data_IF_324699196642
#
_entry.id   IF_324699196642
#
_cell.length_a   1.000
_cell.length_b   1.000
_cell.length_c   1.000
_cell.angle_alpha   90.00
_cell.angle_beta   90.00
_cell.angle_gamma   90.00
#
_symmetry.space_group_name_H-M   'P 1'
#
loop_
_entity.id
_entity.type
_entity.pdbx_description
1 polymer ?
#
# COMPACT_ATOMS: atom_id res chain seq x y z
N UNK A 1 18.77 17.25 8.65
CA UNK A 1 17.30 17.33 9.17
C UNK A 1 16.93 15.55 8.81
N UNK A 2 16.94 14.57 9.12
CA UNK A 2 17.10 13.33 8.96
C UNK A 2 15.04 13.23 8.56
N UNK A 3 15.10 12.11 6.95
CA UNK A 3 14.14 12.38 6.16
C UNK A 3 13.03 11.41 6.66
N UNK A 4 11.93 11.78 6.73
CA UNK A 4 10.93 10.32 7.39
C UNK A 4 11.09 9.37 7.30
N UNK A 5 11.82 8.90 6.10
CA UNK A 5 11.83 7.29 5.76
C UNK A 5 13.47 6.49 6.32
N UNK A 6 14.20 7.75 6.68
CA UNK A 6 15.86 7.53 7.55
C UNK A 6 15.65 7.03 8.56
N UNK A 7 14.48 8.04 9.66
CA UNK A 7 14.20 7.33 10.69
C UNK A 7 13.19 6.23 11.16
N UNK A 8 12.24 5.74 10.18
CA UNK A 8 11.43 4.93 9.55
C UNK A 8 12.19 3.71 9.80
N UNK A 9 13.13 3.39 8.88
CA UNK A 9 14.27 2.28 8.61
C UNK A 9 15.35 2.51 9.81
N UNK A 10 15.55 3.60 10.30
CA UNK A 10 16.12 3.08 11.91
C UNK A 10 15.43 2.61 13.09
N UNK A 11 14.27 3.08 12.70
CA UNK A 11 13.12 2.62 13.98
C UNK A 11 13.01 0.72 13.64
N UNK A 12 12.72 0.21 12.43
CA UNK A 12 12.58 -0.85 12.20
C UNK A 12 14.04 -1.61 12.07
N UNK A 13 15.28 -0.95 11.74
CA UNK A 13 15.99 -1.83 12.32
C UNK A 13 16.87 -2.18 13.54
N UNK A 14 15.58 -1.75 14.61
CA UNK A 14 16.30 -2.23 16.34
C UNK A 14 14.93 -3.47 16.76
N UNK A 15 14.81 -3.92 15.32
CA UNK A 15 14.01 -5.37 15.76
C UNK A 15 14.27 -6.36 13.85
N UNK A 16 14.45 -5.73 13.25
CA UNK A 16 14.55 -5.97 11.87
C UNK A 16 15.99 -6.21 10.85
N UNK A 17 16.81 -7.48 10.91
CA UNK A 17 17.80 -6.99 10.03
C UNK A 17 17.28 -6.52 8.69
N UNK A 18 17.79 -5.21 8.22
CA UNK A 18 17.73 -4.49 7.08
C UNK A 18 19.17 -4.55 6.11
N UNK A 19 19.17 -5.93 4.92
CA UNK A 19 20.24 -5.60 3.95
C UNK A 19 20.79 -4.19 3.54
N UNK A 20 22.06 -3.67 4.15
CA UNK A 20 22.86 -2.64 3.71
C UNK A 20 22.28 -2.27 2.30
N UNK A 21 22.31 -3.00 1.35
CA UNK A 21 22.12 -2.57 -0.39
C UNK A 21 20.56 -2.66 -0.05
N UNK A 22 19.92 -3.22 0.50
CA UNK A 22 18.27 -2.15 0.46
C UNK A 22 18.01 -1.11 1.54
N UNK A 23 18.98 -0.79 2.38
CA UNK A 23 18.33 0.45 2.81
C UNK A 23 19.46 1.65 2.09
N UNK A 24 20.18 1.50 1.84
CA UNK A 24 20.97 2.53 0.19
C UNK A 24 20.37 2.59 -0.55
N UNK A 25 19.53 1.49 -1.02
CA UNK A 25 18.23 2.02 -2.05
C UNK A 25 17.30 2.71 -1.85
N UNK A 26 16.68 2.14 -0.55
CA UNK A 26 15.59 3.17 0.02
C UNK A 26 15.82 4.46 0.39
N UNK A 27 17.27 4.68 0.72
CA UNK A 27 17.25 6.02 1.19
C UNK A 27 18.10 7.10 -0.25
N UNK A 28 17.48 6.49 -1.55
CA UNK A 28 18.18 6.51 -2.77
C UNK A 28 19.74 6.81 -2.92
N UNK A 29 20.90 6.52 -2.19
CA UNK A 29 22.45 6.36 -2.84
C UNK A 29 22.46 5.27 -3.61
N UNK A 30 21.66 4.33 -3.99
CA UNK A 30 21.92 3.84 -5.07
C UNK A 30 21.91 4.55 -6.16
N UNK A 31 22.65 4.73 -7.33
CA UNK A 31 22.02 5.48 -8.60
C UNK A 31 22.52 4.77 -9.78
N UNK A 32 22.69 3.67 -10.18
CA UNK A 32 21.99 2.60 -11.34
C UNK A 32 21.00 2.09 -10.94
N UNK A 33 19.92 2.36 -10.84
CA UNK A 33 19.01 1.51 -10.76
C UNK A 33 17.51 2.03 -12.26
N UNK A 34 17.32 0.89 -12.45
CA UNK A 34 16.34 1.14 -13.40
C UNK A 34 15.07 0.20 -12.80
N UNK A 35 14.03 0.42 -13.90
CA UNK A 35 12.19 0.04 -13.44
C UNK A 35 12.44 -1.49 -14.60
N UNK A 36 12.11 -2.45 -14.20
CA UNK A 36 11.85 -4.03 -14.40
C UNK A 36 10.84 -4.23 -14.53
N UNK A 37 9.69 -4.04 -16.06
CA UNK A 37 8.62 -4.37 -16.38
C UNK A 37 8.06 -5.43 -16.42
N UNK A 38 7.31 -6.27 -15.59
CA UNK A 38 7.01 -8.03 -15.56
C UNK A 38 5.36 -7.65 -15.63
N UNK A 39 4.89 -8.53 -16.68
CA UNK A 39 3.52 -9.03 -16.94
C UNK A 39 2.85 -10.20 -16.21
N UNK A 40 2.20 -10.11 -15.60
CA UNK A 40 1.59 -11.36 -14.58
C UNK A 40 -0.07 -11.06 -14.74
N UNK A 41 -0.35 -11.96 -15.47
CA UNK A 41 -2.21 -11.73 -15.75
C UNK A 41 -2.64 -10.52 -16.18
N UNK A 42 -3.16 -9.97 -15.64
CA UNK A 42 -3.55 -8.64 -15.95
C UNK A 42 -3.17 -7.25 -15.71
N UNK A 43 -1.98 -7.50 -14.82
CA UNK A 43 -1.28 -6.39 -13.86
C UNK A 43 0.46 -6.14 -14.13
N UNK A 44 1.05 -5.22 -14.77
CA UNK A 44 2.89 -4.90 -14.82
C UNK A 44 3.00 -4.64 -13.44
N UNK A 45 3.62 -5.40 -13.22
CA UNK A 45 4.55 -4.89 -12.11
C UNK A 45 5.67 -4.54 -12.48
N UNK A 46 6.20 -2.93 -11.90
CA UNK A 46 7.65 -2.08 -11.69
C UNK A 46 8.30 -2.67 -10.90
N UNK A 47 9.70 -3.35 -10.84
CA UNK A 47 10.29 -3.69 -9.97
C UNK A 47 11.69 -3.28 -9.73
N UNK A 48 12.12 -3.02 -9.27
CA UNK A 48 13.59 -1.98 -9.35
C UNK A 48 14.28 -2.94 -9.31
N UNK A 49 15.39 -2.60 -10.46
CA UNK A 49 16.45 -3.20 -10.53
C UNK A 49 17.84 -2.50 -10.55
N UNK A 50 18.92 -2.96 -9.23
CA UNK A 50 19.63 -2.49 -9.33
C UNK A 50 21.22 -2.69 -10.04
N UNK A 51 21.40 -1.84 -11.42
CA UNK A 51 22.55 -2.52 -12.60
C UNK A 51 23.50 -2.48 -11.38
N UNK A 52 24.29 -1.50 -11.02
CA UNK A 52 25.36 -1.92 -9.93
C UNK A 52 25.92 -3.18 -9.42
N UNK A 53 24.70 -3.98 -8.86
CA UNK A 53 24.68 -5.01 -8.31
C UNK A 53 23.79 -5.80 -8.80
N UNK A 54 23.76 -5.97 -9.91
CA UNK A 54 23.17 -6.89 -10.70
C UNK A 54 22.20 -7.50 -10.34
N UNK A 55 20.70 -6.80 -9.81
CA UNK A 55 19.71 -7.49 -9.53
C UNK A 55 18.34 -6.58 -9.09
N UNK A 56 17.44 -7.36 -8.47
CA UNK A 56 16.45 -6.73 -8.07
C UNK A 56 16.05 -6.34 -6.43
N UNK A 57 15.40 -5.25 -6.60
CA UNK A 57 14.86 -4.98 -4.96
C UNK A 57 13.53 -6.14 -4.96
N UNK A 58 13.39 -7.19 -4.21
CA UNK A 58 12.17 -7.97 -4.02
C UNK A 58 11.42 -7.42 -2.64
N UNK A 59 10.21 -8.51 -2.21
CA UNK A 59 10.00 -8.58 -1.22
C UNK A 59 8.87 -9.74 -0.97
N UNK A 60 8.93 -9.93 0.48
CA UNK A 60 7.83 -11.15 0.86
C UNK A 60 7.11 -10.46 2.19
N UNK A 61 6.07 -11.13 2.71
CA UNK A 61 5.17 -10.62 3.86
C UNK A 61 5.77 -11.87 4.55
N UNK A 62 5.93 -11.03 5.73
CA UNK A 62 6.14 -11.35 7.17
C UNK A 62 5.52 -11.75 8.19
N UNK A 63 3.73 -11.57 8.00
CA UNK A 63 3.03 -11.63 8.68
C UNK A 63 2.63 -12.84 8.89
N UNK A 64 2.53 -13.03 10.21
CA UNK A 64 1.83 -12.86 11.34
C UNK A 64 3.10 -12.54 12.29
N UNK A 65 3.98 -12.66 11.76
CA UNK A 65 5.41 -12.21 12.58
C UNK A 65 5.87 -10.73 12.67
N UNK A 66 5.10 -10.05 11.71
CA UNK A 66 5.52 -8.61 11.24
C UNK A 66 3.94 -8.11 11.45
N UNK A 67 3.42 -7.06 11.80
CA UNK A 67 2.38 -6.19 11.51
C UNK A 67 2.70 -4.84 11.24
N UNK A 68 4.04 -4.76 11.24
CA UNK A 68 4.15 -2.94 10.99
C UNK A 68 3.45 -1.84 9.80
N UNK A 69 3.05 -2.65 8.65
CA UNK A 69 1.82 -2.27 7.45
C UNK A 69 0.89 -1.78 8.66
N UNK A 70 0.70 -2.50 9.53
CA UNK A 70 -1.24 -2.19 10.34
C UNK A 70 -0.78 -1.26 10.82
N UNK A 71 0.50 -1.02 11.81
CA UNK A 71 0.78 -0.06 13.00
C UNK A 71 1.09 1.60 12.79
N UNK A 72 1.53 1.60 11.19
CA UNK A 72 1.91 2.54 10.86
C UNK A 72 1.67 2.94 9.08
N UNK A 73 0.17 2.73 8.96
CA UNK A 73 -0.42 3.02 7.92
C UNK A 73 -0.70 4.44 8.29
N UNK A 74 -0.47 5.31 7.28
CA UNK A 74 -0.91 6.69 7.24
C UNK A 74 -2.50 7.19 6.80
N UNK A 75 -2.97 6.19 6.50
CA UNK A 75 -4.29 6.29 4.98
C UNK A 75 -5.23 4.78 5.08
N UNK A 76 -6.57 4.56 5.39
CA UNK A 76 -7.02 3.28 5.15
C UNK A 76 -8.45 3.74 4.18
N UNK A 77 -7.66 4.10 2.34
CA UNK A 77 -8.65 4.48 1.78
C UNK A 77 -9.55 3.26 1.64
N UNK A 78 -10.55 3.51 1.54
CA UNK A 78 -11.89 2.63 1.14
C UNK A 78 -12.38 2.13 -0.35
N UNK A 79 -12.45 1.18 -0.56
CA UNK A 79 -13.63 1.36 -2.05
C UNK A 79 -15.01 1.02 -1.79
N UNK A 80 -15.92 1.35 -2.35
CA UNK A 80 -17.25 1.20 -2.05
C UNK A 80 -17.68 -0.71 -1.77
N UNK A 81 -16.38 -1.46 -1.77
CA UNK A 81 -17.15 -2.82 -1.64
C UNK A 81 -16.43 -3.06 -0.16
N UNK A 82 -15.84 -2.65 0.32
CA UNK A 82 -15.04 -2.32 1.61
C UNK A 82 -15.92 -1.81 2.57
N UNK A 83 -16.44 -0.19 2.40
CA UNK A 83 -17.91 0.21 2.78
C UNK A 83 -19.31 -0.91 3.14
N UNK A 84 -19.15 -1.82 2.45
CA UNK A 84 -19.91 -2.73 2.61
C UNK A 84 -19.63 -3.87 3.35
N UNK A 85 -18.44 -4.58 2.91
CA UNK A 85 -18.14 -5.67 3.35
C UNK A 85 -17.27 -5.19 4.73
N UNK A 86 -16.73 -4.24 5.34
CA UNK A 86 -16.43 -3.51 6.86
C UNK A 86 -17.69 -3.25 7.97
N UNK A 87 -19.07 -2.56 6.48
CA UNK A 87 -19.90 -2.65 7.75
C UNK A 87 -21.01 -3.77 8.18
N UNK A 88 -21.08 -4.69 6.96
CA UNK A 88 -21.22 -6.11 7.81
C UNK A 88 -20.57 -6.94 9.26
N UNK A 89 -19.24 -6.90 8.65
CA UNK A 89 -18.37 -7.31 9.95
C UNK A 89 -18.51 -6.55 11.04
N UNK A 90 -18.64 -5.43 11.19
CA UNK A 90 -18.90 -4.65 12.44
C UNK A 90 -20.22 -4.63 12.71
N UNK A 91 -20.85 -5.03 12.18
CA UNK A 91 -22.56 -5.46 12.40
C UNK A 91 -23.75 -3.95 12.46
N UNK A 92 -23.07 -3.24 11.46
CA UNK A 92 -23.85 -1.81 11.38
C UNK A 92 -25.06 -2.29 10.53
N UNK A 93 -26.53 -2.13 11.16
CA UNK A 93 -28.10 -2.21 10.44
C UNK A 93 -27.99 -1.64 8.73
N UNK A 94 -27.49 -0.37 9.04
CA UNK A 94 -27.41 0.87 7.45
C UNK A 94 -25.88 1.14 7.26
N UNK A 95 -25.23 0.87 6.18
CA UNK A 95 -24.30 1.54 5.81
C UNK A 95 -24.31 2.79 5.88
N UNK A 96 -25.22 4.11 5.88
CA UNK A 96 -24.98 5.44 6.29
C UNK A 96 -24.58 5.45 7.92
N UNK A 97 -24.71 4.77 8.69
CA UNK A 97 -24.45 4.33 9.36
C UNK A 97 -22.93 4.43 10.50
N UNK A 98 -22.14 3.19 9.44
CA UNK A 98 -20.95 3.15 9.44
C UNK A 98 -20.13 3.71 9.00
N UNK A 99 -20.83 4.67 7.32
CA UNK A 99 -20.12 6.04 7.10
C UNK A 99 -19.56 6.87 7.98
N UNK A 100 -21.27 7.39 8.55
CA UNK A 100 -20.57 8.69 8.97
C UNK A 100 -20.13 8.19 10.75
N UNK A 101 -19.55 6.98 11.34
CA UNK A 101 -19.07 7.05 12.52
C UNK A 101 -17.49 6.35 11.85
N UNK A 102 -17.43 5.68 10.97
CA UNK A 102 -16.23 4.73 11.04
C UNK A 102 -15.62 5.63 9.88
N UNK A 103 -15.59 6.55 9.56
CA UNK A 103 -14.87 6.81 8.02
C UNK A 103 -14.49 8.44 8.05
N UNK A 104 -13.45 8.69 7.31
CA UNK A 104 -13.10 10.43 7.46
C UNK A 104 -13.07 10.35 6.05
N UNK A 105 -13.27 11.48 5.01
CA UNK A 105 -12.76 11.70 4.06
C UNK A 105 -11.50 12.80 4.47
N UNK A 106 -10.56 12.15 3.52
CA UNK A 106 -8.69 12.81 3.33
C UNK A 106 -8.38 13.08 1.86
N UNK A 107 -8.20 14.26 1.69
CA UNK A 107 -7.62 14.85 0.70
C UNK A 107 -5.73 14.86 0.69
N UNK A 108 -5.08 13.86 0.16
CA UNK A 108 -3.36 14.20 0.06
C UNK A 108 -3.07 14.11 -1.68
N UNK A 109 -1.55 14.58 -1.74
CA UNK A 109 -1.10 14.50 -2.87
C UNK A 109 0.02 13.35 -2.74
N UNK A 110 0.14 12.29 -4.16
CA UNK A 110 1.51 11.45 -3.89
C UNK A 110 1.69 11.51 -5.10
N UNK A 111 3.13 10.54 -5.64
CA UNK A 111 3.72 11.15 -7.00
C UNK A 111 3.10 9.68 -7.79
N UNK A 112 2.81 10.28 -8.79
CA UNK A 112 2.57 9.17 -9.88
C UNK A 112 3.18 8.47 -10.64
N UNK A 113 2.62 7.79 -11.52
CA UNK A 113 3.98 6.57 -12.13
C UNK A 113 4.93 7.53 -12.79
N UNK A 114 4.87 9.06 -13.47
CA UNK A 114 5.83 9.83 -14.07
C UNK A 114 6.52 10.95 -13.49
N UNK A 115 6.37 10.33 -11.99
CA UNK A 115 6.83 11.45 -11.32
C UNK A 115 5.87 12.99 -10.83
N UNK A 116 4.86 12.64 -11.71
CA UNK A 116 3.93 13.94 -11.24
C UNK A 116 3.04 13.94 -9.93
N UNK A 117 2.82 14.66 -9.18
CA UNK A 117 1.81 15.47 -8.48
C UNK A 117 0.37 14.48 -9.01
N UNK A 118 -0.32 13.57 -8.09
CA UNK A 118 -1.53 13.68 -8.04
C UNK A 118 -1.96 13.95 -7.06
N UNK A 119 -3.25 14.63 -6.90
CA UNK A 119 -4.05 14.80 -5.78
C UNK A 119 -5.22 13.57 -5.87
N UNK A 120 -5.17 13.32 -4.64
CA UNK A 120 -6.50 12.15 -4.26
C UNK A 120 -7.40 12.34 -3.03
N UNK A 121 -8.43 12.62 -3.18
CA UNK A 121 -9.48 12.70 -1.93
C UNK A 121 -9.67 11.60 -1.82
N UNK A 122 -10.15 10.85 -0.82
CA UNK A 122 -10.99 9.28 -0.61
C UNK A 122 -11.49 9.27 0.90
N UNK A 123 -12.67 9.03 0.91
CA UNK A 123 -13.31 8.06 1.92
C UNK A 123 -12.21 6.95 2.66
N UNK A 124 -12.01 7.55 3.88
CA UNK A 124 -10.94 6.21 4.44
C UNK A 124 -11.58 5.38 5.88
N UNK A 125 -11.02 4.48 6.56
CA UNK A 125 -11.58 3.80 7.54
C UNK A 125 -11.07 4.91 8.38
N UNK A 126 -11.45 4.97 9.85
CA UNK A 126 -10.94 5.17 11.11
C UNK A 126 -9.86 4.52 11.73
N UNK A 127 -8.83 4.83 11.87
CA UNK A 127 -7.68 4.07 12.69
C UNK A 127 -7.78 3.78 14.05
N UNK A 128 -9.10 5.42 14.46
CA UNK A 128 -8.71 5.20 15.86
C UNK A 128 -10.16 5.98 16.34
N UNK A 129 -11.28 6.06 17.03
CA UNK A 129 -12.41 6.52 16.92
C UNK A 129 -12.86 8.06 16.45
N UNK A 130 -11.93 8.28 17.46
CA UNK A 130 -11.64 10.33 17.60
C UNK A 130 -10.81 11.03 16.27
N UNK A 131 -10.42 9.87 15.20
CA UNK A 131 -9.60 10.49 13.98
C UNK A 131 -9.98 11.59 13.84
N UNK A 132 -9.30 12.92 13.52
CA UNK A 132 -9.55 13.68 12.82
C UNK A 132 -8.74 14.41 11.60
N UNK A 133 -9.15 15.38 10.82
CA UNK A 133 -8.35 15.14 9.86
C UNK A 133 -6.46 15.62 10.21
N UNK A 134 -6.49 16.19 11.35
CA UNK A 134 -5.10 16.53 12.41
C UNK A 134 -4.26 15.31 11.87
N UNK A 135 -4.94 14.02 12.16
CA UNK A 135 -4.04 13.25 11.89
C UNK A 135 -3.89 12.31 10.67
N UNK A 136 -4.26 12.93 9.61
CA UNK A 136 -4.00 12.03 8.48
C UNK A 136 -2.69 12.60 8.21
N UNK A 137 -2.41 11.32 7.63
CA UNK A 137 -1.17 11.02 6.68
C UNK A 137 0.13 10.73 8.56
N UNK A 138 0.07 10.94 9.47
CA UNK A 138 0.37 10.64 10.49
C UNK A 138 0.76 9.05 10.73
N UNK A 139 1.45 9.01 11.97
CA UNK A 139 1.80 7.46 12.25
C UNK A 139 0.44 7.17 13.49
N UNK A 140 -0.33 6.13 13.03
CA UNK A 140 -1.73 5.70 14.11
C UNK A 140 -1.71 4.19 14.14
N UNK A 141 -1.51 3.58 15.68
CA UNK A 141 -1.76 2.43 15.86
C UNK A 141 -3.24 2.07 15.68
N UNK A 142 -3.79 1.17 14.59
CA UNK A 142 -4.78 1.17 14.22
C UNK A 142 -5.28 0.12 15.31
N UNK A 143 -6.74 0.86 15.66
CA UNK A 143 -7.71 0.65 16.87
C UNK A 143 -8.15 -1.39 16.52
N UNK A 144 -7.97 -1.95 15.43
CA UNK A 144 -8.74 -3.09 14.96
C UNK A 144 -7.66 -4.30 15.41
N UNK A 145 -6.18 -3.33 15.79
CA UNK A 145 -5.39 -4.64 16.22
C UNK A 145 -5.20 -4.91 17.63
N UNK A 146 -4.94 -6.16 18.08
CA UNK A 146 -4.92 -7.09 19.07
C UNK A 146 -3.24 -6.59 19.83
N UNK A 147 -3.18 -6.93 20.90
CA UNK A 147 -1.71 -6.56 21.31
C UNK A 147 -0.56 -7.36 21.50
N UNK A 148 -1.13 -8.44 20.18
CA UNK A 148 0.13 -9.03 19.54
C UNK A 148 -0.11 -9.00 17.56
N UNK A 149 -1.01 -7.77 17.17
CA UNK A 149 -0.95 -7.46 16.11
C UNK A 149 -1.79 -8.19 14.67
N UNK A 150 -2.80 -8.91 15.72
CA UNK A 150 -4.03 -9.29 14.90
C UNK A 150 -5.07 -8.38 14.78
N UNK A 151 -5.40 -8.41 13.39
CA UNK A 151 -6.32 -7.51 13.05
C UNK A 151 -7.95 -8.08 12.80
N UNK A 152 -8.61 -7.57 14.07
CA UNK A 152 -10.03 -8.39 14.39
C UNK A 152 -10.90 -7.82 12.97
N UNK A 153 -10.48 -7.10 12.39
CA UNK A 153 -11.09 -6.93 10.83
C UNK A 153 -10.91 -8.03 9.59
N UNK A 154 -9.82 -9.14 10.40
CA UNK A 154 -9.75 -10.00 9.20
C UNK A 154 -10.66 -11.19 9.00
N UNK A 155 -11.37 -11.68 7.93
CA UNK A 155 -10.50 -11.46 6.50
C UNK A 155 -11.46 -10.27 5.95
N UNK A 156 -12.47 -9.57 6.23
CA UNK A 156 -13.17 -8.64 6.23
C UNK A 156 -12.19 -6.98 5.87
N UNK A 157 -10.91 -6.94 6.09
CA UNK A 157 -10.16 -5.82 6.12
C UNK A 157 -10.13 -5.22 4.78
N UNK A 158 -9.67 -3.62 5.17
CA UNK A 158 -9.91 -2.69 3.94
C UNK A 158 -8.63 -3.47 2.83
N UNK A 159 -9.09 -3.30 1.64
CA UNK A 159 -8.37 -3.85 -0.05
C UNK A 159 -6.90 -3.51 -0.02
N UNK A 160 -7.05 -1.80 0.62
CA UNK A 160 -5.80 -1.88 0.45
C UNK A 160 -4.92 -2.19 1.66
N UNK A 161 -5.23 -2.42 2.26
CA UNK A 161 -4.17 -3.46 3.46
C UNK A 161 -3.86 -4.91 2.99
N UNK A 162 -4.49 -5.03 2.05
CA UNK A 162 -4.34 -6.56 1.33
C UNK A 162 -3.07 -6.37 0.46
N UNK A 163 -2.95 -4.96 -0.23
CA UNK A 163 -2.10 -4.95 -1.19
C UNK A 163 -0.70 -4.51 -0.99
N UNK A 164 -0.64 -4.02 0.64
CA UNK A 164 0.93 -3.36 1.43
C UNK A 164 2.00 -4.36 0.85
N UNK A 165 2.96 -3.84 0.12
CA UNK A 165 3.73 -2.51 0.23
C UNK A 165 3.31 -2.10 -1.24
N UNK A 166 2.22 -2.72 -2.34
CA UNK A 166 2.19 -2.20 -3.77
C UNK A 166 1.29 -0.98 -3.53
N UNK A 167 1.61 -0.14 -4.93
CA UNK A 167 0.68 1.05 -5.02
C UNK A 167 0.25 0.35 -6.18
N UNK A 168 -0.60 0.67 -6.77
CA UNK A 168 -1.08 0.82 -8.19
C UNK A 168 -2.35 1.40 -8.99
N UNK A 169 -2.06 1.67 -10.40
CA UNK A 169 -2.48 2.75 -10.66
C UNK A 169 -3.59 2.26 -12.30
N UNK A 170 -4.21 2.94 -13.10
CA UNK A 170 -4.91 2.66 -14.26
C UNK A 170 -3.70 3.31 -15.26
N UNK A 171 -3.62 2.91 -16.60
CA UNK A 171 -2.77 3.28 -17.42
C UNK A 171 -3.20 2.76 -18.89
N UNK A 172 -3.68 3.71 -19.73
CA UNK A 172 -4.04 3.20 -21.11
C UNK A 172 -2.46 2.80 -22.13
N UNK A 173 -3.02 1.65 -22.25
CA UNK A 173 -1.71 1.48 -23.43
C UNK A 173 -2.53 1.08 -24.54
N UNK A 174 -2.55 1.67 -25.79
CA UNK A 174 -2.76 1.44 -27.02
C UNK A 174 -4.36 1.10 -26.80
N UNK A 175 -4.96 2.04 -25.98
CA UNK A 175 -6.98 1.84 -25.77
C UNK A 175 -7.23 0.73 -24.93
N UNK A 176 -6.24 0.47 -24.34
CA UNK A 176 -6.45 -1.18 -23.53
C UNK A 176 -6.04 -0.55 -22.22
N UNK A 177 -7.08 -0.31 -20.93
CA UNK A 177 -7.08 0.16 -19.78
C UNK A 177 -6.07 -1.31 -19.19
N UNK A 178 -4.97 -0.72 -18.47
CA UNK A 178 -3.83 -1.95 -18.10
C UNK A 178 -3.86 -1.49 -16.03
N UNK A 179 -3.49 -2.17 -15.39
CA UNK A 179 -3.68 -1.67 -13.78
C UNK A 179 -1.68 -2.44 -13.91
N UNK A 180 -1.21 -1.47 -13.24
CA UNK A 180 0.14 -1.45 -13.06
C UNK A 180 0.21 -1.33 -11.54
N UNK A 181 1.18 -1.63 -11.27
CA UNK A 181 1.63 -2.08 -9.70
C UNK A 181 3.20 -1.59 -9.70
N UNK A 182 3.68 -0.63 -8.96
CA UNK A 182 4.93 -0.77 -7.75
C UNK A 182 4.83 -0.81 -6.46
N UNK A 183 6.08 -0.90 -6.06
CA UNK A 183 6.78 -0.54 -4.31
C UNK A 183 6.12 0.53 -4.14
N UNK A 184 6.13 0.51 -2.52
CA UNK A 184 6.14 1.81 -1.99
C UNK A 184 7.04 1.74 -0.82
N UNK A 185 8.29 1.94 -0.73
CA UNK A 185 9.33 2.33 0.04
C UNK A 185 9.02 3.34 1.37
N UNK A 186 8.57 3.00 2.01
CA UNK A 186 7.94 3.45 3.09
C UNK A 186 8.85 3.71 4.51
N UNK A 187 9.70 2.89 4.33
CA UNK A 187 10.85 2.16 5.94
C UNK A 187 10.14 1.77 6.94
N UNK A 188 8.72 1.36 7.08
CA UNK A 188 8.78 -0.16 7.95
C UNK A 188 8.26 -0.98 7.66
N UNK A 189 8.72 -2.06 6.22
CA UNK A 189 8.83 -2.69 5.65
C UNK A 189 9.59 -4.00 5.65
N UNK A 190 9.74 -4.59 6.64
CA UNK A 190 11.23 -5.40 6.97
C UNK A 190 11.56 -6.45 5.77
N UNK A 191 10.35 -6.86 4.85
CA UNK A 191 10.27 -7.80 3.88
C UNK A 191 11.28 -7.53 2.54
N UNK A 192 11.64 -6.57 2.32
CA UNK A 192 12.59 -5.84 1.13
C UNK A 192 13.74 -6.91 1.74
N UNK A 193 14.58 -7.65 0.34
CA UNK A 193 15.47 -8.17 0.32
C UNK A 193 16.13 -8.15 -1.26
N UNK A 194 17.43 -8.11 -1.48
CA UNK A 194 17.91 -8.04 -3.12
C UNK A 194 18.08 -9.61 -3.60
N UNK A 195 17.95 -9.76 -4.52
CA UNK A 195 17.93 -11.24 -5.21
C UNK A 195 18.63 -11.22 -6.78
N UNK A 196 19.39 -12.13 -7.19
CA UNK A 196 19.64 -12.16 -8.32
C UNK A 196 18.65 -12.86 -9.58
N UNK A 197 17.03 -13.22 -8.99
CA UNK A 197 16.79 -13.64 -10.28
C UNK A 197 15.02 -12.81 -9.46
N UNK A 198 14.53 -12.60 -10.75
CA UNK A 198 12.56 -11.80 -10.05
C UNK A 198 11.80 -12.94 -9.68
N UNK A 199 12.34 -14.86 -10.21
CA UNK A 199 11.90 -16.06 -10.09
C UNK A 199 11.54 -15.99 -9.31
N UNK A 200 12.23 -15.67 -7.74
CA UNK A 200 12.11 -15.62 -6.23
C UNK A 200 11.01 -15.25 -6.15
N UNK A 201 10.18 -14.08 -7.32
CA UNK A 201 8.48 -13.39 -6.06
C UNK A 201 7.98 -14.01 -6.84
N UNK A 202 7.99 -15.43 -8.27
CA UNK A 202 6.99 -15.52 -8.87
C UNK A 202 5.60 -15.80 -8.57
N UNK A 203 5.39 -16.70 -7.64
CA UNK A 203 4.32 -16.79 -6.72
C UNK A 203 3.44 -15.76 -6.01
N UNK A 204 4.53 -15.09 -5.32
CA UNK A 204 3.88 -13.69 -4.45
C UNK A 204 3.31 -12.95 -5.81
N UNK A 205 3.86 -12.63 -7.07
CA UNK A 205 3.19 -12.20 -7.81
C UNK A 205 2.46 -12.48 -8.78
N UNK A 206 2.10 -13.64 -8.94
CA UNK A 206 0.79 -14.24 -8.82
C UNK A 206 -0.15 -14.45 -8.27
N UNK A 207 -0.04 -14.48 -7.20
CA UNK A 207 -1.14 -14.34 -6.04
C UNK A 207 -1.45 -12.76 -6.02
N UNK A 208 -0.55 -11.94 -5.65
CA UNK A 208 -1.14 -10.45 -5.90
C UNK A 208 -1.61 -9.75 -6.97
N UNK A 209 -1.32 -10.41 -8.24
CA UNK A 209 -1.85 -9.73 -9.58
C UNK A 209 -3.21 -9.74 -9.75
N UNK A 210 -4.17 -10.88 -8.32
CA UNK A 210 -5.74 -10.72 -8.49
C UNK A 210 -6.10 -9.49 -7.57
N UNK A 211 -5.59 -9.48 -6.10
CA UNK A 211 -5.70 -8.53 -5.48
C UNK A 211 -5.61 -7.36 -5.79
N UNK A 212 -4.61 -6.85 -6.27
CA UNK A 212 -3.88 -5.39 -6.91
C UNK A 212 -5.20 -5.17 -8.23
N UNK A 213 -5.47 -6.07 -8.95
CA UNK A 213 -6.80 -5.70 -10.58
C UNK A 213 -8.10 -5.23 -9.44
N UNK A 214 -8.11 -6.32 -8.85
CA UNK A 214 -9.57 -6.15 -8.15
C UNK A 214 -9.70 -4.73 -7.53
N UNK A 215 -8.81 -4.26 -6.50
CA UNK A 215 -8.90 -3.21 -5.89
C UNK A 215 -8.66 -1.88 -6.42
N UNK A 216 -7.75 -1.94 -7.25
CA UNK A 216 -7.60 -0.60 -8.67
C UNK A 216 -9.02 -0.53 -9.15
N UNK A 217 -9.65 -1.76 -9.93
CA UNK A 217 -10.84 -1.63 -10.61
C UNK A 217 -11.70 -0.90 -9.88
N UNK A 218 -12.33 -1.93 -8.50
CA UNK A 218 -13.08 -1.19 -6.86
C UNK A 218 -12.79 0.39 -6.81
N UNK A 219 -11.30 0.21 -6.76
CA UNK A 219 -11.00 2.22 -6.50
C UNK A 219 -11.77 2.90 -7.57
N UNK A 220 -10.95 2.70 -9.09
CA UNK A 220 -11.81 3.41 -9.93
C UNK A 220 -13.16 3.44 -10.13
N UNK A 221 -14.15 2.28 -9.34
CA UNK A 221 -15.49 2.10 -9.59
C UNK A 221 -15.95 3.01 -8.42
N UNK A 222 -15.19 3.28 -7.62
CA UNK A 222 -15.53 4.27 -5.46
C UNK A 222 -15.24 5.81 -6.65
N UNK A 223 -14.44 5.86 -7.12
CA UNK A 223 -14.53 7.27 -7.67
C UNK A 223 -15.91 7.54 -8.07
N UNK A 224 -16.08 7.22 -9.26
CA UNK A 224 -17.05 7.20 -10.51
C UNK A 224 -18.36 7.32 -9.35
N UNK A 225 -18.74 6.45 -8.53
CA UNK A 225 -19.64 6.80 -7.62
C UNK A 225 -19.61 8.00 -7.05
N UNK A 226 -18.87 8.62 -6.56
CA UNK A 226 -18.41 9.98 -6.39
C UNK A 226 -18.29 9.97 -4.39
N UNK A 227 -17.44 8.31 -4.08
CA UNK A 227 -16.76 8.52 -3.27
C UNK A 227 -15.10 8.61 -2.81
N UNK A 228 -15.23 9.11 -4.03
CA UNK A 228 -13.31 9.49 -4.14
C UNK A 228 -13.28 10.54 -5.48
N UNK A 229 -12.35 11.03 -5.31
CA UNK A 229 -11.93 11.83 -6.26
C UNK A 229 -10.39 11.83 -6.69
N UNK A 230 -9.65 11.68 -7.81
CA UNK A 230 -8.58 11.88 -8.43
C UNK A 230 -8.37 12.76 -9.71
N UNK A 231 -7.46 14.00 -8.95
CA UNK A 231 -6.70 14.91 -10.32
C UNK A 231 -5.28 14.78 -10.70
N UNK A 232 -4.81 15.19 -11.49
CA UNK A 232 -3.37 14.97 -11.69
C UNK A 232 -3.26 16.58 -12.11
#
# INVERSE_FOLDING_TARGET
MKSNIEEALDTLSQSWMIEPIIRDFILGKKTNVSDFAIKVNDVVFHIPYIGGDDGYVLWKCYWPDCHNCCNRQGRLPLTSNDLITISKHLKYEKASDFVKKETNIATWEERGPSGNPVVMTMINLKRKEDETEANDGTYIRCRFLDEKGYCGLHPSRPGVCYMYPFSSWLENEKGQVRVHATFQFTGDCPGFYFAKSVDEMKNILIEYSKMIYDYTMNSSRTTRENFGYVSM
#
